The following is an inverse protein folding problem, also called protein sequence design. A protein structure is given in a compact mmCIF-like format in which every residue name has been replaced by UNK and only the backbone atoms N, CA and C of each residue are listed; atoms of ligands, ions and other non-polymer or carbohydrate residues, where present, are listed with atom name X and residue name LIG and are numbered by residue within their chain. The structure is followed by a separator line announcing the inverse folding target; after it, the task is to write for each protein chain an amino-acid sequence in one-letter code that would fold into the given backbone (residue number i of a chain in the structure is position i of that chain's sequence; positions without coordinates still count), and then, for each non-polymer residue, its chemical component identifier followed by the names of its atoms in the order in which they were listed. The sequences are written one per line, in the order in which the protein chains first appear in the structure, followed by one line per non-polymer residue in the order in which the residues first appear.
data_IF_582002261622
#
_entry.id   IF_582002261622
#
_cell.length_a   1.000
_cell.length_b   1.000
_cell.length_c   1.000
_cell.angle_alpha   90.00
_cell.angle_beta   90.00
_cell.angle_gamma   90.00
#
_symmetry.space_group_name_H-M   'P 1'
#
loop_
_entity.id
_entity.type
_entity.pdbx_description
1 polymer ?
#
# COMPACT_ATOMS: atom_id res chain seq x y z
N UNK A 1 21.45 -7.84 -86.63
CA UNK A 1 22.84 -8.15 -85.96
C UNK A 1 22.32 -7.02 -84.39
N UNK A 2 22.26 -8.02 -83.49
CA UNK A 2 21.61 -7.33 -81.91
C UNK A 2 22.78 -6.84 -81.67
N UNK A 3 22.72 -5.66 -80.38
CA UNK A 3 23.73 -4.87 -80.18
C UNK A 3 23.73 -5.80 -78.20
N UNK A 4 24.68 -5.61 -78.01
CA UNK A 4 24.96 -6.52 -76.36
C UNK A 4 24.71 -5.38 -75.36
N UNK A 5 24.25 -5.82 -74.91
CA UNK A 5 23.66 -5.14 -73.55
C UNK A 5 24.48 -5.28 -71.91
N UNK A 6 25.29 -4.83 -71.75
CA UNK A 6 26.25 -4.74 -70.52
C UNK A 6 25.31 -4.82 -69.31
N UNK A 7 24.96 -5.94 -68.65
CA UNK A 7 24.49 -5.92 -67.54
C UNK A 7 25.79 -5.75 -66.52
N UNK A 8 25.70 -4.41 -65.81
CA UNK A 8 26.23 -4.35 -64.99
C UNK A 8 25.23 -4.10 -63.36
N UNK A 9 25.30 -4.84 -63.06
CA UNK A 9 24.77 -5.61 -61.56
C UNK A 9 25.49 -4.42 -60.45
N UNK A 10 24.53 -3.59 -60.08
CA UNK A 10 24.64 -2.45 -58.81
C UNK A 10 23.95 -3.19 -57.81
N UNK A 11 25.43 -3.99 -56.76
CA UNK A 11 25.08 -4.19 -55.65
C UNK A 11 24.29 -3.05 -54.55
N UNK A 12 23.21 -3.15 -54.57
CA UNK A 12 22.73 -1.70 -53.76
C UNK A 12 23.05 -2.72 -52.17
N UNK A 13 23.81 -2.12 -51.66
CA UNK A 13 24.38 -2.55 -50.12
C UNK A 13 23.16 -1.98 -49.39
N UNK A 14 21.98 -2.44 -49.07
CA UNK A 14 20.51 -1.98 -48.55
C UNK A 14 21.39 -1.94 -46.78
N UNK A 15 21.08 -0.64 -46.51
CA UNK A 15 21.59 0.15 -45.53
C UNK A 15 20.59 -0.27 -44.28
N UNK A 16 21.37 -1.38 -43.53
CA UNK A 16 20.64 -2.06 -42.18
C UNK A 16 20.07 -0.13 -41.59
N UNK A 17 18.31 -0.26 -41.48
CA UNK A 17 17.65 0.75 -40.97
C UNK A 17 18.33 0.81 -39.56
N UNK A 18 19.00 1.60 -39.12
CA UNK A 18 19.81 1.72 -37.59
C UNK A 18 18.43 2.58 -36.90
N UNK A 19 17.49 1.99 -36.20
CA UNK A 19 16.05 2.16 -35.12
C UNK A 19 17.70 3.39 -34.58
N UNK A 20 17.05 4.44 -34.28
CA UNK A 20 17.67 5.34 -33.32
C UNK A 20 17.26 5.04 -31.57
N UNK A 21 18.72 4.59 -31.45
CA UNK A 21 18.35 4.09 -29.89
C UNK A 21 17.88 5.04 -29.60
N UNK A 22 16.17 4.90 -28.40
CA UNK A 22 15.85 5.74 -27.76
C UNK A 22 17.10 6.01 -26.30
N UNK A 23 16.95 7.71 -26.27
CA UNK A 23 18.50 8.03 -25.61
C UNK A 23 17.84 7.84 -24.13
N UNK A 24 16.61 7.03 -23.85
CA UNK A 24 16.09 6.94 -22.59
C UNK A 24 16.14 5.42 -22.05
N UNK A 25 16.44 4.25 -23.01
CA UNK A 25 16.47 3.27 -22.90
C UNK A 25 17.96 2.52 -21.99
N UNK A 26 19.19 3.37 -21.96
CA UNK A 26 20.10 3.04 -21.16
C UNK A 26 19.94 3.44 -19.74
N UNK A 27 18.65 4.79 -19.70
CA UNK A 27 18.70 4.99 -18.22
C UNK A 27 17.19 3.99 -17.40
N UNK A 28 16.51 2.97 -18.92
CA UNK A 28 16.26 1.87 -18.48
C UNK A 28 16.59 0.94 -16.88
N UNK A 29 17.56 0.47 -18.22
CA UNK A 29 18.64 -0.40 -17.39
C UNK A 29 19.14 -0.08 -16.05
N UNK A 30 20.29 1.09 -16.37
CA UNK A 30 20.66 2.04 -15.09
C UNK A 30 19.96 1.88 -13.86
N UNK A 31 18.26 2.53 -14.12
CA UNK A 31 17.48 1.89 -13.10
C UNK A 31 16.95 1.16 -12.19
N UNK A 32 17.06 -0.09 -13.47
CA UNK A 32 16.93 -1.33 -13.15
C UNK A 32 18.44 -1.94 -12.14
N UNK A 33 19.17 -1.85 -12.52
CA UNK A 33 19.80 -1.94 -11.76
C UNK A 33 20.35 -1.30 -10.48
N UNK A 34 20.52 0.00 -10.25
CA UNK A 34 20.28 0.58 -9.25
C UNK A 34 19.12 0.17 -8.13
N UNK A 35 18.27 -0.26 -8.52
CA UNK A 35 17.15 -0.49 -7.60
C UNK A 35 17.59 -2.12 -7.10
N UNK A 36 18.36 -2.93 -8.21
CA UNK A 36 18.70 -4.16 -7.50
C UNK A 36 19.24 -3.92 -6.45
N UNK A 37 20.55 -2.66 -6.80
CA UNK A 37 21.58 -2.72 -5.57
C UNK A 37 20.80 -2.26 -4.27
N UNK A 38 19.90 -1.37 -4.13
CA UNK A 38 18.92 -0.82 -3.62
C UNK A 38 18.33 -1.69 -2.56
N UNK A 39 17.65 -2.61 -3.19
CA UNK A 39 17.20 -4.13 -2.45
C UNK A 39 17.94 -4.95 -1.79
N UNK A 40 18.83 -5.11 -3.00
CA UNK A 40 19.92 -5.96 -1.91
C UNK A 40 20.56 -5.25 -0.99
N UNK A 41 20.82 -4.15 -0.94
CA UNK A 41 21.25 -3.17 0.45
C UNK A 41 20.57 -2.64 1.47
N UNK A 42 19.25 -3.00 1.03
CA UNK A 42 17.76 -2.76 2.20
C UNK A 42 17.85 -3.97 2.94
N UNK A 43 17.93 -5.34 1.96
CA UNK A 43 18.07 -6.51 2.89
C UNK A 43 19.26 -6.94 3.65
N UNK A 44 20.18 -6.69 3.07
CA UNK A 44 21.71 -6.93 3.77
C UNK A 44 21.14 -6.16 4.81
N UNK A 45 20.93 -4.77 5.44
CA UNK A 45 21.11 -3.58 6.29
C UNK A 45 20.06 -4.61 7.37
N UNK A 46 18.37 -4.78 6.78
CA UNK A 46 17.36 -5.54 7.31
C UNK A 46 17.71 -6.71 8.16
N UNK A 47 18.76 -7.66 7.51
CA UNK A 47 19.24 -9.26 7.89
C UNK A 47 20.75 -8.89 9.21
N UNK A 48 21.48 -7.58 8.88
CA UNK A 48 22.46 -7.05 10.14
C UNK A 48 22.12 -6.25 11.16
N UNK A 49 20.46 -5.47 11.13
CA UNK A 49 20.02 -5.19 12.22
C UNK A 49 19.14 -6.06 12.61
N UNK A 50 18.62 -7.38 12.17
CA UNK A 50 17.54 -8.30 12.65
C UNK A 50 16.21 -7.76 12.71
N UNK A 51 15.87 -6.12 12.09
CA UNK A 51 14.79 -5.63 12.38
C UNK A 51 14.52 -4.59 11.47
N UNK A 52 13.37 -4.02 11.37
CA UNK A 52 13.05 -3.16 10.32
C UNK A 52 13.36 -1.34 11.10
N UNK A 53 14.43 -0.53 10.63
CA UNK A 53 14.37 1.01 11.84
C UNK A 53 12.87 1.17 12.15
N UNK A 54 12.93 1.18 13.34
CA UNK A 54 11.48 2.42 13.92
C UNK A 54 11.86 3.62 13.55
N UNK A 55 12.78 3.69 13.40
CA UNK A 55 13.55 5.38 13.28
C UNK A 55 12.86 6.08 12.11
N UNK A 56 11.71 6.83 12.21
CA UNK A 56 11.45 7.54 10.80
C UNK A 56 12.33 7.94 9.81
N UNK A 57 13.44 8.94 10.79
CA UNK A 57 14.30 9.79 9.50
C UNK A 57 14.90 8.85 8.56
N UNK A 58 15.25 7.23 9.08
CA UNK A 58 15.62 5.72 8.40
C UNK A 58 14.43 5.78 7.20
N UNK A 59 13.11 5.43 8.17
CA UNK A 59 11.88 5.33 6.76
C UNK A 59 11.95 6.06 5.51
N UNK A 60 12.25 7.91 6.13
CA UNK A 60 12.44 9.06 4.97
C UNK A 60 13.75 9.09 4.49
N UNK A 61 14.45 8.55 4.40
CA UNK A 61 15.79 8.58 3.60
C UNK A 61 15.29 7.58 2.88
N UNK A 62 14.71 6.25 2.96
CA UNK A 62 14.35 5.10 2.49
C UNK A 62 13.84 5.68 1.34
N UNK A 63 12.46 5.98 1.53
CA UNK A 63 11.92 6.69 0.27
C UNK A 63 12.32 7.43 -0.17
N UNK A 64 12.96 8.21 -0.04
CA UNK A 64 13.40 9.43 -0.79
C UNK A 64 14.62 8.80 -1.49
N UNK A 65 15.29 7.70 -1.04
CA UNK A 65 16.31 7.24 -2.05
C UNK A 65 15.43 6.76 -3.26
N UNK A 66 14.52 5.55 -2.94
CA UNK A 66 13.58 5.14 -3.96
C UNK A 66 13.05 6.36 -4.87
N UNK A 67 12.43 7.31 -4.41
CA UNK A 67 12.23 8.21 -5.15
C UNK A 67 13.07 9.16 -5.85
N UNK A 68 14.58 9.37 -5.58
CA UNK A 68 15.72 9.44 -6.26
C UNK A 68 16.12 8.64 -6.81
N UNK A 69 15.78 7.32 -6.89
CA UNK A 69 16.16 6.35 -7.83
C UNK A 69 15.24 6.54 -9.21
N UNK A 70 14.10 6.82 -9.03
CA UNK A 70 12.99 6.52 -10.39
C UNK A 70 13.30 8.54 -10.81
N UNK A 71 13.99 9.21 -10.17
CA UNK A 71 14.46 10.43 -11.38
C UNK A 71 15.73 10.17 -12.13
N UNK A 72 16.16 8.85 -11.65
CA UNK A 72 17.96 9.00 -12.45
C UNK A 72 17.81 8.73 -13.87
N UNK A 73 18.47 9.63 -14.98
CA UNK A 73 18.71 9.77 -16.47
C UNK A 73 17.15 10.94 -16.89
N UNK A 74 16.15 11.68 -15.69
CA UNK A 74 15.52 12.86 -15.91
C UNK A 74 15.87 13.83 -16.02
N UNK A 75 15.23 14.76 -16.68
CA UNK A 75 15.04 16.39 -16.30
C UNK A 75 14.95 16.97 -15.01
N UNK A 76 15.77 17.97 -14.86
CA UNK A 76 15.49 18.88 -12.97
C UNK A 76 13.66 19.06 -12.91
N UNK A 77 13.03 19.16 -14.20
CA UNK A 77 11.32 19.56 -13.86
C UNK A 77 11.15 18.03 -14.22
N UNK A 78 11.44 17.07 -14.83
CA UNK A 78 10.70 15.68 -14.61
C UNK A 78 11.00 15.01 -13.02
N UNK A 79 12.24 15.22 -12.38
CA UNK A 79 12.90 14.88 -11.48
C UNK A 79 11.86 15.80 -10.34
N UNK A 80 11.15 16.98 -10.44
CA UNK A 80 11.14 17.40 -9.30
C UNK A 80 9.31 17.22 -9.65
N UNK A 81 8.94 17.20 -10.75
CA UNK A 81 7.04 17.05 -10.90
C UNK A 81 7.21 15.57 -10.24
N UNK A 82 8.14 14.33 -10.26
CA UNK A 82 8.23 12.93 -9.99
C UNK A 82 8.31 12.89 -8.46
N UNK A 83 8.86 14.03 -7.95
CA UNK A 83 9.41 13.80 -6.13
C UNK A 83 7.86 14.31 -5.95
N UNK A 84 7.68 15.32 -6.22
CA UNK A 84 6.49 16.28 -5.84
C UNK A 84 5.18 15.29 -5.63
N UNK A 85 4.98 14.44 -7.06
CA UNK A 85 3.79 13.80 -7.46
C UNK A 85 3.73 12.64 -5.96
N UNK A 86 5.16 12.14 -5.12
CA UNK A 86 4.92 10.94 -3.86
C UNK A 86 4.75 11.80 -2.78
N UNK A 87 4.78 13.37 -2.68
CA UNK A 87 4.67 14.42 -1.69
C UNK A 87 3.49 13.62 -0.50
N UNK A 88 2.09 13.66 -0.98
CA UNK A 88 1.60 13.14 -0.37
C UNK A 88 1.39 12.15 0.41
N UNK A 89 2.41 10.83 0.21
CA UNK A 89 2.44 9.71 0.98
C UNK A 89 3.55 9.82 1.76
N UNK A 90 4.51 11.13 1.46
CA UNK A 90 4.86 10.97 2.68
C UNK A 90 4.64 12.15 3.42
N UNK A 91 3.72 12.96 2.99
CA UNK A 91 2.70 13.29 4.21
C UNK A 91 1.60 12.58 4.99
N UNK A 92 1.11 12.14 4.42
CA UNK A 92 0.24 10.92 5.61
C UNK A 92 1.08 9.82 6.37
N UNK A 93 2.38 10.02 5.91
CA UNK A 93 3.60 9.12 7.07
C UNK A 93 3.40 9.99 8.25
N UNK A 94 3.78 11.24 8.10
CA UNK A 94 3.73 12.41 9.26
C UNK A 94 2.31 13.09 9.51
N UNK A 95 1.45 12.99 8.99
CA UNK A 95 -0.09 13.22 9.57
C UNK A 95 -0.27 12.02 10.36
N UNK A 96 -0.12 10.89 10.10
CA UNK A 96 -0.23 9.72 11.78
C UNK A 96 0.66 9.93 13.12
N UNK A 97 1.27 10.11 12.66
CA UNK A 97 2.53 10.66 14.06
C UNK A 97 2.13 11.99 14.54
N UNK A 98 1.67 12.99 14.02
CA UNK A 98 1.06 14.12 13.45
C UNK A 98 -0.42 14.13 14.89
N UNK A 99 -1.16 13.46 14.51
CA UNK A 99 -2.03 12.82 14.87
C UNK A 99 -2.37 12.16 16.36
N UNK A 100 -1.01 11.19 16.17
CA UNK A 100 -0.80 10.43 17.75
C UNK A 100 -0.48 11.19 19.04
N UNK A 101 0.97 12.50 18.26
CA UNK A 101 0.43 13.66 19.18
C UNK A 101 -0.02 14.82 20.17
N UNK A 102 -1.14 15.25 18.87
CA UNK A 102 -2.20 15.54 19.51
C UNK A 102 -3.01 14.79 20.18
N UNK A 103 -3.46 13.26 20.12
CA UNK A 103 -4.33 12.84 20.48
C UNK A 103 -3.68 12.58 22.03
N UNK A 104 -2.50 12.32 22.22
CA UNK A 104 -1.75 12.43 23.69
C UNK A 104 -1.78 13.19 24.43
N UNK A 105 -1.62 14.71 23.39
CA UNK A 105 -1.64 16.36 24.26
C UNK A 105 -3.14 16.69 24.71
N UNK A 106 -3.74 15.88 23.93
CA UNK A 106 -5.39 16.32 24.53
C UNK A 106 -5.66 15.48 25.80
N UNK A 107 -5.28 14.67 25.95
CA UNK A 107 -5.68 13.49 26.93
C UNK A 107 -6.60 13.10 27.13
N UNK A 108 -7.25 12.53 26.04
CA UNK A 108 -8.75 12.64 25.64
C UNK A 108 -9.22 10.89 26.17
N UNK A 109 -10.21 10.56 27.30
CA UNK A 109 -10.45 9.74 27.56
C UNK A 109 -10.55 8.56 26.55
N UNK A 110 -10.12 7.31 26.56
CA UNK A 110 -10.02 6.14 26.06
C UNK A 110 -11.73 5.75 25.46
N UNK A 111 -12.90 5.87 24.35
CA UNK A 111 -13.97 5.07 24.64
C UNK A 111 -13.61 3.58 23.75
N UNK A 112 -14.26 2.71 24.96
CA UNK A 112 -14.01 1.08 24.97
C UNK A 112 -15.85 0.87 24.28
N UNK A 113 -16.41 1.41 25.47
CA UNK A 113 -18.39 0.31 25.39
C UNK A 113 -18.94 1.44 23.67
N UNK A 114 -18.93 1.99 23.54
CA UNK A 114 -19.46 2.01 22.12
C UNK A 114 -19.32 1.42 20.90
N UNK A 115 -17.97 0.97 20.78
CA UNK A 115 -17.79 0.31 19.64
C UNK A 115 -18.78 -1.33 20.09
N UNK A 116 -18.23 -1.48 21.60
CA UNK A 116 -19.16 -2.93 22.03
C UNK A 116 -19.93 -3.28 21.84
N UNK A 117 -20.98 -2.15 21.82
CA UNK A 117 -22.67 -2.13 22.10
C UNK A 117 -22.73 -2.03 20.25
N UNK A 118 -21.95 -1.15 19.44
CA UNK A 118 -21.91 -1.41 17.98
C UNK A 118 -21.56 -2.93 17.29
N UNK A 119 -20.37 -3.33 17.58
CA UNK A 119 -20.26 -4.55 17.46
C UNK A 119 -21.19 -5.82 17.70
N UNK A 120 -21.19 -6.20 18.93
CA UNK A 120 -22.58 -7.07 19.31
C UNK A 120 -23.62 -6.87 18.74
N UNK A 121 -24.22 -5.38 18.41
CA UNK A 121 -25.43 -5.34 17.47
C UNK A 121 -25.27 -5.81 16.53
N UNK A 122 -24.28 -5.62 15.65
CA UNK A 122 -23.97 -6.51 14.01
C UNK A 122 -23.95 -7.97 14.28
N UNK A 123 -23.20 -8.49 15.29
CA UNK A 123 -23.06 -9.43 15.70
C UNK A 123 -24.02 -10.37 16.13
N UNK A 124 -25.53 -9.79 16.29
CA UNK A 124 -26.78 -10.38 16.97
C UNK A 124 -26.30 -10.63 18.69
N UNK A 125 -25.85 -10.03 19.46
CA UNK A 125 -25.43 -10.26 20.83
C UNK A 125 -23.90 -10.77 21.13
N UNK A 126 -22.83 -11.39 19.89
CA UNK A 126 -21.98 -11.53 20.49
C UNK A 126 -20.62 -10.65 19.54
N UNK A 127 -19.41 -10.70 20.24
CA UNK A 127 -18.83 -9.95 19.40
C UNK A 127 -17.95 -10.95 18.26
N UNK A 128 -17.95 -10.45 16.46
CA UNK A 128 -17.06 -11.27 15.91
C UNK A 128 -16.00 -11.92 16.06
N UNK A 129 -14.64 -11.29 16.82
CA UNK A 129 -14.08 -11.90 17.41
C UNK A 129 -13.91 -12.88 18.34
N UNK A 130 -14.78 -13.19 19.06
CA UNK A 130 -15.45 -14.01 20.03
C UNK A 130 -15.63 -15.58 19.22
N UNK A 131 -16.95 -14.91 18.11
CA UNK A 131 -16.96 -16.17 17.38
C UNK A 131 -15.66 -16.49 17.20
N UNK A 132 -14.90 -15.92 15.99
CA UNK A 132 -13.80 -16.39 15.25
C UNK A 132 -13.05 -17.32 16.12
N UNK A 133 -12.72 -16.64 17.32
CA UNK A 133 -11.48 -17.54 18.49
C UNK A 133 -11.99 -18.56 19.09
N UNK A 134 -13.53 -18.71 19.18
CA UNK A 134 -14.54 -19.80 19.29
C UNK A 134 -14.00 -21.00 18.39
N UNK A 135 -14.43 -20.45 17.42
CA UNK A 135 -14.37 -21.22 16.33
C UNK A 135 -13.33 -21.79 15.56
N UNK A 136 -12.11 -20.91 15.30
CA UNK A 136 -10.96 -21.19 15.07
C UNK A 136 -9.77 -21.43 15.83
N UNK A 137 -9.49 -21.03 17.27
CA UNK A 137 -8.61 -21.67 18.32
C UNK A 137 -8.59 -22.86 18.44
N UNK A 138 -8.05 -23.55 18.66
CA UNK A 138 -8.21 -25.37 19.24
C UNK A 138 -8.37 -25.09 20.76
N UNK A 139 -9.08 -25.93 21.35
CA UNK A 139 -9.80 -25.84 22.80
C UNK A 139 -9.18 -26.60 23.35
N UNK A 140 -8.22 -27.85 22.12
CA UNK A 140 -7.81 -29.54 23.34
C UNK A 140 -6.80 -28.85 23.37
N UNK A 141 -5.97 -27.85 23.83
CA UNK A 141 -5.22 -27.11 24.73
C UNK A 141 -5.52 -26.62 25.68
N UNK A 142 -6.92 -26.82 25.69
CA UNK A 142 -7.68 -26.21 27.49
C UNK A 142 -7.27 -24.97 27.50
N UNK A 143 -6.80 -23.85 26.27
CA UNK A 143 -6.40 -22.41 26.15
C UNK A 143 -7.76 -21.50 27.27
N UNK A 144 -8.80 -22.45 27.07
CA UNK A 144 -10.00 -21.63 27.93
C UNK A 144 -9.94 -21.52 29.55
N UNK A 145 -9.17 -22.44 29.86
CA UNK A 145 -9.21 -22.61 31.06
C UNK A 145 -7.83 -22.08 31.54
N UNK A 146 -6.90 -21.42 30.95
CA UNK A 146 -6.04 -20.24 31.56
C UNK A 146 -5.87 -19.23 31.41
N UNK A 147 -5.15 -18.76 32.62
CA UNK A 147 -5.02 -17.22 32.26
C UNK A 147 -4.66 -16.28 31.26
N UNK A 148 -5.24 -15.25 30.78
CA UNK A 148 -5.32 -14.80 29.55
C UNK A 148 -3.34 -14.67 29.12
N UNK A 149 -2.96 -14.30 30.04
CA UNK A 149 -1.74 -13.83 30.10
C UNK A 149 -1.07 -15.01 29.79
N UNK A 150 -0.79 -15.85 30.22
CA UNK A 150 -0.27 -17.23 30.04
C UNK A 150 -0.86 -18.10 28.80
N UNK A 151 -1.92 -17.87 28.18
CA UNK A 151 -2.59 -18.03 26.54
C UNK A 151 -1.53 -17.25 25.25
N UNK A 152 -1.68 -15.80 26.00
CA UNK A 152 -0.90 -14.90 24.96
C UNK A 152 0.71 -15.09 25.03
N UNK A 153 1.31 -15.78 26.30
CA UNK A 153 2.71 -15.74 26.06
C UNK A 153 2.81 -17.60 25.52
N UNK A 154 2.04 -18.12 25.74
CA UNK A 154 1.79 -20.04 24.69
C UNK A 154 1.91 -19.37 23.20
N UNK A 155 1.00 -18.52 22.64
CA UNK A 155 0.83 -17.99 21.02
C UNK A 155 1.63 -17.40 20.83
N UNK A 156 2.70 -16.16 21.42
CA UNK A 156 4.47 -15.84 21.07
C UNK A 156 5.27 -16.63 21.09
N UNK A 157 5.41 -18.04 21.90
CA UNK A 157 5.85 -18.23 22.00
C UNK A 157 5.85 -20.25 20.83
N UNK A 158 4.81 -20.04 20.71
CA UNK A 158 4.79 -20.89 19.33
C UNK A 158 3.83 -22.53 19.24
N UNK A 159 3.89 -22.28 21.31
CA UNK A 159 3.44 -23.43 21.77
C UNK A 159 1.74 -24.09 21.77
N UNK A 160 1.16 -22.98 20.72
CA UNK A 160 0.10 -23.83 20.40
C UNK A 160 0.18 -23.75 18.80
N UNK A 161 -0.67 -24.66 18.39
CA UNK A 161 -1.04 -25.43 16.70
C UNK A 161 -0.95 -24.01 15.86
N UNK A 162 -0.31 -23.97 14.75
CA UNK A 162 -0.32 -22.97 14.02
C UNK A 162 -0.80 -23.68 12.59
N UNK A 163 -1.94 -22.95 12.59
CA UNK A 163 -2.71 -23.21 11.00
C UNK A 163 -2.30 -22.56 10.37
N UNK A 164 -2.84 -22.76 8.58
CA UNK A 164 -2.81 -22.18 7.71
C UNK A 164 -3.14 -20.42 7.73
N UNK A 165 -4.42 -20.63 8.28
CA UNK A 165 -4.98 -19.28 8.28
C UNK A 165 -4.35 -18.37 8.89
N UNK A 166 -3.42 -18.62 9.96
CA UNK A 166 -2.26 -17.95 10.65
C UNK A 166 -1.29 -17.28 9.83
N UNK A 167 -1.06 -17.68 8.76
CA UNK A 167 -0.12 -17.75 7.83
C UNK A 167 -0.89 -16.63 7.03
N UNK A 168 -2.26 -16.80 6.46
CA UNK A 168 -2.98 -15.99 5.73
C UNK A 168 -2.98 -14.62 6.78
N UNK A 169 -3.81 -14.72 7.71
CA UNK A 169 -3.46 -13.74 8.62
C UNK A 169 -2.32 -12.52 8.51
N UNK A 170 -0.71 -13.26 9.04
CA UNK A 170 0.28 -12.91 8.68
C UNK A 170 0.44 -11.95 7.70
N UNK A 171 0.49 -12.62 7.13
CA UNK A 171 0.34 -12.04 5.09
C UNK A 171 -0.21 -10.81 4.96
N UNK A 172 -1.57 -10.87 4.67
CA UNK A 172 -2.89 -10.23 4.56
C UNK A 172 -2.37 -8.98 5.65
N UNK A 173 -2.18 -8.97 6.37
CA UNK A 173 -1.87 -8.00 7.72
C UNK A 173 -0.56 -6.94 7.56
N UNK A 174 0.18 -7.72 7.27
CA UNK A 174 1.23 -7.46 6.46
C UNK A 174 1.30 -6.40 5.41
N UNK A 175 0.20 -6.86 4.44
CA UNK A 175 0.18 -6.47 3.20
C UNK A 175 0.18 -4.73 3.40
N UNK A 176 -0.90 -4.46 4.57
CA UNK A 176 -1.19 -2.67 4.35
C UNK A 176 -0.09 -2.34 5.11
N UNK A 177 1.43 -2.57 4.96
CA UNK A 177 2.36 -1.39 5.09
C UNK A 177 3.37 -1.30 3.65
N UNK A 178 3.33 -2.11 2.50
CA UNK A 178 3.32 -1.97 1.37
C UNK A 178 2.32 -1.96 0.04
N UNK A 179 1.50 -3.26 0.32
CA UNK A 179 0.91 -2.54 -1.16
C UNK A 179 -0.25 -0.98 -1.30
N UNK A 180 -0.62 -0.82 -0.47
CA UNK A 180 -1.18 0.95 -1.06
C UNK A 180 0.20 1.30 -1.96
N UNK A 181 1.39 1.69 -1.37
CA UNK A 181 2.39 1.94 -2.08
C UNK A 181 2.62 1.39 -3.66
N UNK A 182 2.77 -0.10 -3.31
CA UNK A 182 2.33 -0.85 -4.82
C UNK A 182 1.82 -0.31 -5.67
N UNK A 183 0.58 0.15 -5.06
CA UNK A 183 -1.00 -0.05 -6.05
C UNK A 183 -0.70 1.87 -6.32
N UNK A 184 -0.31 2.13 -5.64
CA UNK A 184 0.25 3.47 -5.85
C UNK A 184 1.08 3.79 -6.99
N UNK A 185 2.11 2.95 -7.08
CA UNK A 185 3.20 2.81 -8.53
C UNK A 185 2.62 2.33 -9.44
N UNK A 186 1.58 1.24 -9.39
CA UNK A 186 0.96 0.32 -10.57
C UNK A 186 0.33 1.94 -11.18
N UNK A 187 -0.74 2.31 -10.20
CA UNK A 187 -1.57 3.27 -10.99
C UNK A 187 -0.93 4.08 -11.27
N UNK A 188 0.32 4.69 -11.05
CA UNK A 188 0.92 6.19 -11.63
C UNK A 188 1.10 5.87 -12.81
N UNK A 189 2.19 4.38 -12.96
CA UNK A 189 2.80 3.92 -14.30
C UNK A 189 1.46 3.69 -15.57
N UNK A 190 0.20 3.41 -14.79
CA UNK A 190 -0.73 3.20 -15.95
C UNK A 190 -1.62 4.52 -16.06
N UNK A 191 -1.51 5.95 -15.67
CA UNK A 191 -1.39 7.06 -16.22
C UNK A 191 -1.96 8.14 -14.96
N UNK A 192 -1.82 9.34 -15.27
CA UNK A 192 -1.75 10.34 -14.02
C UNK A 192 -3.34 10.76 -14.18
N UNK A 193 -4.54 10.81 -14.47
CA UNK A 193 -6.01 10.98 -14.23
C UNK A 193 -5.92 9.79 -13.42
N UNK A 194 -5.41 8.74 -13.06
CA UNK A 194 -6.13 7.85 -11.99
C UNK A 194 -5.51 8.02 -10.83
N UNK A 195 -3.64 7.79 -11.17
CA UNK A 195 -2.99 8.44 -9.69
C UNK A 195 -3.57 9.78 -9.10
N UNK A 196 -4.12 10.63 -9.72
CA UNK A 196 -4.64 12.10 -8.59
C UNK A 196 -6.07 11.36 -8.16
N UNK A 197 -6.62 10.49 -8.34
CA UNK A 197 -7.78 9.74 -8.04
C UNK A 197 -7.19 9.03 -6.80
N UNK A 198 -6.22 7.86 -6.98
CA UNK A 198 -5.80 7.33 -5.38
C UNK A 198 -5.13 7.88 -4.80
N UNK A 199 -4.03 9.62 -5.36
CA UNK A 199 -3.77 9.84 -4.06
C UNK A 199 -4.28 10.81 -3.55
N UNK A 200 -5.37 11.97 -3.83
CA UNK A 200 -6.25 12.35 -3.97
C UNK A 200 -7.41 11.50 -2.59
N UNK A 201 -7.99 10.32 -2.99
CA UNK A 201 -8.56 9.27 -2.25
C UNK A 201 -7.84 8.99 -0.96
N UNK A 202 -6.29 8.53 -1.26
CA UNK A 202 -5.51 7.70 -0.36
C UNK A 202 -5.04 8.83 1.00
N UNK A 203 -5.29 10.65 0.52
CA UNK A 203 -4.46 11.93 1.40
C UNK A 203 -5.82 11.94 2.42
N UNK A 204 -7.08 11.48 1.73
CA UNK A 204 -8.20 12.34 2.14
C UNK A 204 -8.55 10.91 3.31
N UNK A 205 -8.44 9.45 3.17
CA UNK A 205 -9.00 9.07 4.14
C UNK A 205 -7.98 8.92 5.41
N UNK A 206 -6.70 9.08 5.06
CA UNK A 206 -5.54 8.78 6.19
C UNK A 206 -5.88 9.89 6.59
N UNK A 207 -6.18 11.39 6.21
CA UNK A 207 -6.15 12.82 6.87
C UNK A 207 -7.79 12.21 7.09
N UNK A 208 -8.69 12.27 7.50
CA UNK A 208 -9.88 11.78 8.21
C UNK A 208 -9.76 11.11 9.13
N UNK A 209 -9.24 9.92 9.13
CA UNK A 209 -9.05 9.00 9.88
C UNK A 209 -7.92 9.38 10.97
N UNK A 210 -6.57 9.93 10.71
CA UNK A 210 -5.80 10.57 11.60
C UNK A 210 -6.75 11.89 12.60
N UNK A 211 -7.53 12.68 11.76
CA UNK A 211 -8.39 13.48 12.78
C UNK A 211 -9.60 12.33 13.67
N UNK A 212 -10.02 11.64 12.97
CA UNK A 212 -10.80 10.69 14.07
C UNK A 212 -9.81 10.64 15.55
N UNK A 213 -8.91 9.13 14.89
CA UNK A 213 -7.72 9.20 15.94
C UNK A 213 -7.44 10.31 17.02
N UNK A 214 -7.24 11.66 16.68
CA UNK A 214 -6.39 12.64 17.68
C UNK A 214 -8.11 13.14 18.08
N UNK A 215 -9.26 13.17 17.71
CA UNK A 215 -10.59 13.76 18.57
C UNK A 215 -11.20 12.60 19.26
N UNK A 216 -10.86 11.49 19.12
CA UNK A 216 -11.88 10.33 19.59
C UNK A 216 -10.89 9.33 19.42
N UNK A 217 -10.00 8.75 20.65
CA UNK A 217 -9.79 7.63 20.95
C UNK A 217 -10.25 6.67 21.08
N UNK A 218 -10.01 5.43 20.56
CA UNK A 218 -10.78 4.34 20.72
C UNK A 218 -9.90 2.79 21.15
N UNK A 219 -9.93 2.38 22.02
CA UNK A 219 -9.82 0.75 22.28
C UNK A 219 -10.03 -0.24 21.38
N UNK A 220 -9.24 -1.21 21.05
CA UNK A 220 -9.11 -2.19 20.22
C UNK A 220 -9.80 -3.63 20.67
N UNK A 221 -10.30 -4.78 20.56
CA UNK A 221 -10.79 -5.66 21.20
C UNK A 221 -10.14 -6.35 22.10
N UNK A 222 -8.71 -6.60 21.86
CA UNK A 222 -7.75 -7.01 22.85
C UNK A 222 -7.68 -6.54 24.25
N UNK A 223 -7.74 -4.52 24.13
CA UNK A 223 -7.28 -4.15 25.32
C UNK A 223 -8.59 -4.01 26.06
N UNK A 224 -9.95 -4.27 25.97
CA UNK A 224 -10.96 -4.42 26.28
C UNK A 224 -11.79 -5.48 26.76
N UNK A 225 -10.69 -6.65 26.37
CA UNK A 225 -10.55 -8.31 27.22
C UNK A 225 -9.90 -7.83 28.58
N UNK A 226 -8.60 -7.60 28.06
CA UNK A 226 -7.44 -7.05 29.35
C UNK A 226 -8.16 -6.34 29.90
N UNK A 227 -9.10 -5.29 30.45
CA UNK A 227 -9.50 -4.61 31.01
C UNK A 227 -11.31 -5.55 31.95
N UNK A 228 -11.35 -6.24 30.95
CA UNK A 228 -12.46 -7.26 31.70
C UNK A 228 -13.94 -6.82 31.23
N UNK A 229 -13.45 -5.85 30.41
CA UNK A 229 -15.16 -5.00 30.02
C UNK A 229 -15.59 -6.19 28.93
N UNK A 230 -15.28 -7.01 28.36
CA UNK A 230 -15.96 -8.21 27.38
C UNK A 230 -15.18 -9.65 28.09
N UNK A 231 -15.78 -10.69 27.49
CA UNK A 231 -15.31 -11.80 27.64
C UNK A 231 -13.74 -12.04 26.93
N UNK A 232 -12.66 -13.02 27.97
CA UNK A 232 -11.83 -12.77 27.88
C UNK A 232 -10.83 -13.91 26.65
N UNK A 233 -10.53 -13.24 26.06
CA UNK A 233 -9.64 -13.53 24.40
C UNK A 233 -8.39 -13.32 24.11
N UNK A 234 -7.30 -14.16 23.53
CA UNK A 234 -5.97 -14.06 23.86
C UNK A 234 -6.09 -12.71 22.23
N UNK A 235 -5.29 -12.25 22.73
CA UNK A 235 -4.62 -11.06 21.24
C UNK A 235 -3.66 -12.36 20.26
N UNK A 236 -4.16 -12.13 19.27
CA UNK A 236 -2.88 -13.42 18.30
C UNK A 236 -2.89 -12.21 17.81
N UNK A 237 -1.54 -12.55 18.07
CA UNK A 237 -0.55 -11.41 16.90
C UNK A 237 -0.18 -11.74 15.53
N UNK A 238 -0.13 -10.68 14.86
CA UNK A 238 -0.66 -11.14 13.39
C UNK A 238 1.23 -11.33 12.71
N UNK A 239 2.01 -11.23 13.36
CA UNK A 239 3.33 -12.35 13.59
C UNK A 239 3.69 -13.87 13.29
N UNK A 240 2.45 -14.08 14.07
CA UNK A 240 2.91 -15.55 14.14
C UNK A 240 2.66 -16.82 13.29
N UNK A 241 1.68 -16.29 12.04
CA UNK A 241 2.09 -17.03 11.19
C UNK A 241 3.40 -17.69 10.18
N UNK A 242 4.35 -16.15 10.56
CA UNK A 242 5.60 -16.03 9.67
C UNK A 242 6.09 -17.14 10.61
N UNK A 243 6.37 -17.67 11.76
CA UNK A 243 7.37 -18.70 12.44
C UNK A 243 6.98 -20.04 11.59
N UNK A 244 6.06 -20.78 10.95
CA UNK A 244 5.44 -21.55 10.86
C UNK A 244 5.98 -21.54 9.60
N UNK A 245 6.36 -20.79 8.26
CA UNK A 245 7.06 -21.12 7.61
C UNK A 245 8.67 -20.27 7.28
N UNK A 246 9.06 -20.21 8.78
CA UNK A 246 10.96 -20.22 8.71
C UNK A 246 11.33 -18.80 8.49
N UNK A 247 10.06 -17.70 9.02
CA UNK A 247 10.69 -16.76 8.86
C UNK A 247 10.54 -15.72 9.57
N UNK A 248 11.03 -16.50 11.23
CA UNK A 248 11.30 -15.60 12.25
C UNK A 248 11.75 -14.63 12.33
N UNK A 249 12.41 -14.01 11.27
CA UNK A 249 13.10 -12.83 11.22
C UNK A 249 12.01 -11.82 10.49
N UNK A 250 10.85 -12.43 10.02
CA UNK A 250 9.98 -11.50 9.53
C UNK A 250 9.20 -11.23 10.51
N UNK A 251 8.32 -12.46 11.77
CA UNK A 251 8.19 -12.34 12.77
C UNK A 251 8.48 -11.03 13.90
N UNK A 252 9.62 -11.08 14.02
CA UNK A 252 10.32 -9.97 14.93
C UNK A 252 10.46 -8.64 14.24
N UNK A 253 10.07 -8.50 13.15
CA UNK A 253 10.06 -7.03 12.47
C UNK A 253 8.92 -6.75 12.63
N UNK A 254 7.75 -7.59 12.59
CA UNK A 254 6.63 -6.95 13.12
C UNK A 254 6.14 -6.69 14.46
N UNK A 255 6.74 -7.69 15.23
CA UNK A 255 5.78 -7.52 16.34
C UNK A 255 6.72 -6.30 16.86
N UNK A 256 7.81 -5.98 16.65
CA UNK A 256 8.62 -4.30 17.40
C UNK A 256 7.48 -3.36 16.64
N UNK A 257 7.16 -3.60 14.91
CA UNK A 257 6.30 -2.22 14.48
C UNK A 257 5.44 -1.85 15.00
N UNK A 258 4.72 -3.03 15.58
CA UNK A 258 3.60 -3.24 16.74
C UNK A 258 3.36 -2.68 17.39
N UNK A 259 4.91 -2.94 18.37
CA UNK A 259 4.75 -2.24 19.91
C UNK A 259 5.06 -0.94 19.66
N UNK A 260 5.22 -0.42 18.70
CA UNK A 260 5.30 1.32 18.49
C UNK A 260 4.48 2.13 17.55
N UNK A 261 3.21 1.58 17.44
CA UNK A 261 1.86 1.77 17.09
C UNK A 261 0.84 2.65 18.02
N UNK A 262 0.14 3.61 17.69
CA UNK A 262 -0.97 4.08 18.84
C UNK A 262 -2.29 2.70 19.28
N UNK A 263 -2.17 1.90 20.13
CA UNK A 263 -2.99 1.19 20.23
C UNK A 263 -4.46 1.80 20.63
N UNK A 264 -4.32 2.93 20.89
CA UNK A 264 -5.95 3.57 21.17
C UNK A 264 -6.45 4.42 19.19
N UNK A 265 -6.15 3.92 18.07
CA UNK A 265 -6.21 4.19 16.95
C UNK A 265 -7.27 3.02 16.34
N UNK A 266 -8.55 2.42 17.20
CA UNK A 266 -9.21 1.33 16.28
C UNK A 266 -9.81 1.91 15.46
N UNK A 267 -10.53 2.87 15.69
CA UNK A 267 -11.96 3.54 14.76
C UNK A 267 -11.57 4.60 13.99
N UNK A 268 -11.53 4.65 12.58
CA UNK A 268 -11.82 3.77 11.98
C UNK A 268 -11.13 2.70 11.33
N UNK A 269 -10.83 1.62 10.68
CA UNK A 269 -9.89 0.76 10.48
C UNK A 269 -8.93 1.47 9.02
N UNK A 270 -7.73 2.12 9.38
CA UNK A 270 -6.75 2.24 8.17
C UNK A 270 -6.73 0.79 7.38
N UNK A 271 -6.28 -0.39 7.96
CA UNK A 271 -6.03 -1.52 7.44
C UNK A 271 -7.17 -1.61 6.21
N UNK A 272 -8.46 -1.90 6.41
CA UNK A 272 -9.64 -2.60 6.00
C UNK A 272 -9.55 -1.27 4.89
N UNK A 273 -9.83 0.09 5.47
CA UNK A 273 -9.81 1.45 4.42
C UNK A 273 -9.01 1.17 3.63
N UNK A 274 -7.61 1.02 3.32
CA UNK A 274 -6.11 0.76 2.38
C UNK A 274 -6.65 -0.06 1.52
N UNK A 275 -6.79 -1.49 2.19
CA UNK A 275 -7.29 -2.97 1.50
C UNK A 275 -8.53 -2.53 0.63
N UNK A 276 -9.67 -2.08 0.58
CA UNK A 276 -10.53 -1.48 -0.10
C UNK A 276 -9.99 -0.78 -1.34
N UNK A 277 -9.09 0.22 -1.08
CA UNK A 277 -8.78 1.27 -2.15
C UNK A 277 -8.20 0.96 -2.59
N UNK A 278 -7.08 0.00 -2.45
CA UNK A 278 -6.21 -1.20 -3.04
C UNK A 278 -7.06 -1.60 -4.12
N UNK A 279 -8.22 -2.54 -3.62
CA UNK A 279 -9.06 -3.11 -4.50
C UNK A 279 -9.83 -2.43 -5.69
N UNK A 280 -10.43 -1.34 -5.46
CA UNK A 280 -10.97 -0.14 -6.24
C UNK A 280 -10.02 0.41 -7.25
N UNK A 281 -8.82 0.50 -6.88
CA UNK A 281 -8.39 1.49 -7.67
C UNK A 281 -7.60 0.02 -8.63
N UNK A 282 -6.53 -0.86 -8.33
CA UNK A 282 -6.23 -2.10 -9.05
C UNK A 282 -7.23 -2.79 -10.00
N UNK A 283 -8.55 -2.62 -9.56
CA UNK A 283 -9.43 -2.99 -10.11
C UNK A 283 -9.73 -2.76 -11.51
N UNK A 284 -9.45 -1.82 -11.93
CA UNK A 284 -9.13 -1.12 -13.65
C UNK A 284 -8.21 -1.40 -14.09
N UNK A 285 -7.13 -1.84 -13.76
CA UNK A 285 -5.54 -1.63 -14.13
C UNK A 285 -5.21 -3.27 -14.08
N UNK A 286 -5.75 -4.02 -13.44
CA UNK A 286 -4.94 -5.11 -13.53
C UNK A 286 -5.90 -5.99 -14.81
N UNK A 287 -5.21 -7.32 -14.83
CA UNK A 287 -5.84 -8.34 -15.54
C UNK A 287 -7.14 -8.90 -14.95
N UNK A 288 -8.40 -9.76 -15.43
CA UNK A 288 -9.30 -10.18 -15.15
C UNK A 288 -9.52 -11.12 -14.40
N UNK A 289 -8.65 -11.92 -14.76
CA UNK A 289 -7.88 -13.15 -13.77
C UNK A 289 -7.39 -12.92 -12.20
N UNK A 290 -6.81 -11.54 -11.87
CA UNK A 290 -7.07 -11.28 -10.75
C UNK A 290 -7.10 -10.20 -10.00
N UNK A 291 -8.78 -10.16 -10.55
CA UNK A 291 -10.07 -9.40 -10.14
C UNK A 291 -10.32 -10.13 -8.73
N UNK A 292 -10.65 -11.51 -8.64
CA UNK A 292 -11.02 -12.08 -7.41
C UNK A 292 -10.24 -11.85 -6.36
N UNK A 293 -8.92 -12.37 -6.73
CA UNK A 293 -7.88 -12.10 -5.38
C UNK A 293 -8.41 -10.44 -4.78
N UNK A 294 -7.98 -9.68 -5.80
CA UNK A 294 -8.47 -8.24 -5.28
C UNK A 294 -9.67 -8.05 -4.40
N UNK A 295 -11.20 -9.01 -5.16
CA UNK A 295 -12.09 -8.55 -4.14
C UNK A 295 -12.06 -9.26 -2.61
N UNK A 296 -11.21 -10.13 -2.55
CA UNK A 296 -10.79 -10.74 -1.55
C UNK A 296 -10.09 -10.27 -0.03
N UNK A 297 -8.94 -10.07 -1.12
CA UNK A 297 -8.29 -8.76 0.04
C UNK A 297 -8.70 -7.82 1.21
N UNK A 298 -9.79 -6.97 0.96
CA UNK A 298 -10.25 -5.94 1.55
C UNK A 298 -11.14 -7.56 2.55
N UNK A 299 -12.13 -8.74 2.19
CA UNK A 299 -12.76 -9.38 3.39
C UNK A 299 -11.34 -10.42 4.21
N UNK A 300 -10.09 -10.81 3.51
CA UNK A 300 -9.38 -10.94 4.13
C UNK A 300 -8.60 -10.29 5.07
N UNK A 301 -8.43 -9.30 4.58
CA UNK A 301 -8.11 -8.11 5.88
C UNK A 301 -8.99 -7.76 6.90
N UNK A 302 -10.34 -7.93 6.66
CA UNK A 302 -11.30 -7.52 7.80
C UNK A 302 -11.36 -9.23 8.94
N UNK A 303 -11.15 -10.39 8.08
CA UNK A 303 -11.12 -11.40 8.73
C UNK A 303 -9.32 -11.33 9.33
N UNK A 304 -8.20 -10.94 9.10
CA UNK A 304 -7.31 -11.01 9.49
C UNK A 304 -7.39 -9.84 10.95
N UNK A 305 -7.99 -8.70 10.89
CA UNK A 305 -8.20 -7.93 11.86
C UNK A 305 -9.14 -8.24 13.00
N UNK A 306 -9.84 -8.63 12.34
CA UNK A 306 -10.95 -9.52 13.77
C UNK A 306 -10.70 -10.79 14.36
N UNK A 307 -10.08 -11.21 13.74
CA UNK A 307 -9.84 -12.65 14.17
C UNK A 307 -8.43 -12.38 15.10
N UNK A 308 -7.82 -11.32 15.26
CA UNK A 308 -6.31 -11.11 15.89
C UNK A 308 -7.04 -10.50 16.94
N UNK A 309 -7.86 -9.94 17.48
CA UNK A 309 -8.51 -9.04 17.92
C UNK A 309 -8.12 -7.60 18.20
N UNK A 310 -7.20 -7.53 16.52
CA UNK A 310 -6.84 -5.27 16.38
C UNK A 310 -7.88 -4.89 16.30
N UNK A 311 -9.04 -5.44 15.53
CA UNK A 311 -10.32 -4.43 15.55
C UNK A 311 -11.60 -4.78 15.82
N UNK A 312 -12.56 -4.37 15.90
CA UNK A 312 -13.84 -4.68 15.99
C UNK A 312 -14.63 -4.59 14.41
N UNK A 313 -15.57 -5.31 14.18
CA UNK A 313 -16.12 -5.10 12.93
C UNK A 313 -16.70 -3.97 12.17
N UNK A 314 -17.13 -3.39 13.28
CA UNK A 314 -17.81 -2.05 13.57
C UNK A 314 -16.54 -1.05 12.60
N UNK A 315 -15.48 -1.12 12.94
CA UNK A 315 -14.00 -0.81 12.30
C UNK A 315 -13.89 -0.77 10.95
N UNK A 316 -13.95 -1.44 10.81
CA UNK A 316 -13.89 -2.01 9.65
C UNK A 316 -14.69 -1.62 8.66
N UNK A 317 -15.76 -1.15 9.54
CA UNK A 317 -17.51 -0.85 8.51
C UNK A 317 -16.73 0.73 8.17
N UNK A 318 -16.62 1.01 8.99
CA UNK A 318 -16.07 2.93 8.96
C UNK A 318 -15.29 3.47 8.70
N UNK A 319 -14.11 2.13 8.42
CA UNK A 319 -12.82 2.25 7.57
C UNK A 319 -13.81 2.56 6.22
N UNK A 320 -14.18 1.62 5.70
CA UNK A 320 -15.03 1.28 4.24
C UNK A 320 -15.72 2.66 3.88
N UNK A 321 -16.27 2.88 4.69
CA UNK A 321 -17.70 4.47 5.01
C UNK A 321 -16.54 5.07 4.77
N UNK A 322 -15.51 5.48 5.18
CA UNK A 322 -14.44 6.46 4.77
C UNK A 322 -14.00 6.67 3.01
N UNK A 323 -13.81 5.40 2.87
CA UNK A 323 -13.34 5.40 1.28
C UNK A 323 -14.50 5.66 0.63
N UNK A 324 -15.82 4.95 0.71
CA UNK A 324 -16.98 5.37 0.43
C UNK A 324 -17.21 7.11 0.08
N UNK A 325 -17.01 7.76 1.52
CA UNK A 325 -16.84 9.34 1.78
C UNK A 325 -15.78 10.36 0.92
N UNK A 326 -14.80 9.44 0.57
CA UNK A 326 -13.56 9.93 -0.04
C UNK A 326 -14.25 10.33 -1.32
N UNK A 327 -14.38 9.10 -1.56
CA UNK A 327 -14.81 8.55 -3.31
C UNK A 327 -16.29 9.70 -3.91
N UNK A 328 -17.10 9.47 -2.94
CA UNK A 328 -18.39 10.01 -3.22
C UNK A 328 -18.19 11.49 -3.29
N UNK A 329 -17.53 11.95 -2.39
CA UNK A 329 -17.08 13.50 -1.87
C UNK A 329 -16.59 14.46 -2.77
N UNK A 330 -15.36 13.78 -3.44
CA UNK A 330 -14.35 14.12 -4.52
C UNK A 330 -14.98 13.73 -5.67
N UNK A 331 -16.24 12.99 -6.32
CA UNK A 331 -17.31 12.78 -7.40
C UNK A 331 -17.63 14.06 -7.20
N UNK A 332 -18.70 14.31 -5.94
CA UNK A 332 -19.53 15.29 -5.94
C UNK A 332 -18.78 16.54 -6.07
N UNK A 333 -17.69 17.11 -5.66
CA UNK A 333 -17.11 18.10 -6.01
C UNK A 333 -16.57 18.29 -7.07
N UNK A 334 -16.60 17.24 -7.81
CA UNK A 334 -16.09 17.99 -9.00
C UNK A 334 -16.93 18.12 -10.20
N UNK A 335 -18.83 17.83 -9.86
CA UNK A 335 -19.33 18.32 -10.41
C UNK A 335 -20.31 19.36 -10.08
N UNK A 336 -20.10 19.77 -8.86
CA UNK A 336 -20.25 20.77 -8.24
C UNK A 336 -19.70 22.21 -8.68
N UNK A 337 -18.42 22.11 -8.57
CA UNK A 337 -17.80 22.69 -8.96
C UNK A 337 -16.96 23.02 -9.85
N UNK A 338 -17.27 22.11 -10.72
CA UNK A 338 -16.35 21.95 -12.23
C UNK A 338 -14.87 21.69 -11.85
N UNK A 339 -14.70 21.25 -10.92
CA UNK A 339 -13.04 21.29 -10.18
C UNK A 339 -12.39 20.68 -11.46
N UNK A 340 -11.90 21.47 -11.90
CA UNK A 340 -10.58 21.53 -12.85
C UNK A 340 -9.92 20.95 -11.88
N UNK A 341 -9.38 19.77 -11.61
CA UNK A 341 -8.32 20.11 -10.09
C UNK A 341 -7.10 20.84 -11.18
N UNK A 342 -6.18 21.33 -9.71
CA UNK A 342 -5.39 22.48 -10.36
C UNK A 342 -3.95 21.56 -11.25
N UNK A 343 -4.22 20.16 -11.49
CA UNK A 343 -3.43 19.19 -12.38
C UNK A 343 -4.24 18.97 -13.19
N UNK A 344 -4.91 19.98 -13.84
CA UNK A 344 -6.18 19.91 -15.01
C UNK A 344 -5.77 19.12 -16.23
N UNK A 345 -4.42 19.31 -16.71
CA UNK A 345 -4.30 18.65 -18.13
C UNK A 345 -2.90 17.26 -17.65
N UNK A 346 -3.64 16.18 -17.09
CA UNK A 346 -2.73 14.80 -17.71
C UNK A 346 -1.88 14.96 -18.44
N UNK A 347 -2.21 15.13 -19.48
CA UNK A 347 -2.00 15.33 -21.10
C UNK A 347 -0.35 16.20 -20.76
N UNK A 348 -0.45 17.87 -19.69
CA UNK A 348 0.76 18.27 -19.93
C UNK A 348 1.72 18.08 -18.70
N UNK A 349 1.17 17.13 -18.00
CA UNK A 349 2.12 16.49 -17.18
C UNK A 349 2.57 14.76 -18.11
N UNK A 350 1.52 14.25 -18.56
CA UNK A 350 2.31 13.38 -19.50
C UNK A 350 3.44 13.77 -20.28
N UNK A 351 3.14 15.11 -20.77
CA UNK A 351 4.24 15.58 -21.84
C UNK A 351 5.20 15.51 -20.94
N UNK A 352 5.53 16.25 -19.90
CA UNK A 352 6.94 16.53 -18.96
C UNK A 352 7.41 15.35 -19.02
N UNK A 353 6.71 14.16 -18.58
CA UNK A 353 7.28 12.69 -18.19
C UNK A 353 7.62 11.89 -19.37
N UNK A 354 6.89 11.96 -20.29
CA UNK A 354 7.03 11.13 -21.73
C UNK A 354 8.68 11.68 -22.15
N UNK A 355 9.44 11.29 -22.84
CA UNK A 355 11.10 11.65 -23.10
C UNK A 355 10.35 12.38 -24.39
N UNK A 356 11.13 13.32 -24.56
CA UNK A 356 11.08 14.43 -25.65
C UNK A 356 11.06 13.32 -27.13
N UNK A 357 9.77 13.52 -28.01
CA UNK A 357 9.98 13.23 -29.25
C UNK A 357 11.17 13.23 -30.26
N UNK A 358 11.40 12.41 -30.66
CA UNK A 358 12.81 12.48 -31.34
C UNK A 358 12.16 13.25 -32.89
N UNK A 359 13.02 14.18 -32.75
CA UNK A 359 12.13 15.24 -34.18
C UNK A 359 12.13 14.34 -35.22
N UNK A 360 11.14 14.71 -36.29
CA UNK A 360 10.85 13.85 -37.50
C UNK A 360 12.25 14.62 -38.16
N UNK A 361 13.07 13.73 -38.89
CA UNK A 361 13.69 14.01 -39.79
C UNK A 361 12.95 15.15 -40.66
N UNK A 362 13.62 16.28 -40.90
CA UNK A 362 13.08 16.80 -42.24
C UNK A 362 12.74 15.98 -43.23
N UNK A 363 11.60 15.61 -43.84
CA UNK A 363 11.50 15.16 -44.89
C UNK A 363 12.22 14.86 -46.24
N UNK A 364 12.43 14.17 -46.53
CA UNK A 364 13.11 14.33 -47.94
C UNK A 364 12.87 15.02 -48.77
N UNK A 365 13.80 15.70 -49.33
CA UNK A 365 13.34 17.28 -50.20
C UNK A 365 13.35 16.41 -51.74
N UNK A 366 12.06 17.12 -52.18
CA UNK A 366 11.63 15.95 -53.75
C UNK A 366 13.20 17.05 -54.27
N UNK A 367 13.92 15.88 -54.98
CA UNK A 367 14.65 15.78 -56.49
C UNK A 367 13.62 16.32 -57.18
N UNK A 368 14.08 17.84 -57.84
CA UNK A 368 13.30 18.15 -58.99
C UNK A 368 14.57 17.30 -60.22
N UNK A 369 13.37 16.70 -60.83
CA UNK A 369 14.43 16.29 -61.69
C UNK A 369 14.33 17.53 -63.16
N UNK A 370 16.02 17.25 -64.08
CA UNK A 370 16.24 18.13 -64.57
C UNK A 370 15.34 18.00 -66.06
N UNK A 371 14.55 19.28 -66.04
CA UNK A 371 14.08 19.30 -68.16
C UNK A 371 14.62 18.79 -68.83
#
# INVERSE_FOLDING_TARGET
MPARRCLVTCLAVTAVPTTPIDPQAKWVWVRRALFAVYLIGTYLYLRSKGTIPSDREIIVVWLLGLALLATVGRTWKQAGVTLLSWAPFLFALFLYDFARAVGHWLDRPIAVTPQITADRWVGGGKLWTERLQDWLIDDRVGLRSKPMAEVEQMLRNDETTIHWYDVLVSGVYQSHFFVPYLAAGIVWAKGQRLWRWYAATFVSVNFAACAVFALYATAPPWYAAQKGLIEPFPRVLAARGWSQVGLRFAARIIEKGQSTVNPFAAIPSLHSAQALLVAIFLWQVVWKWLRPILAALPIAMTFALVYSGEHYLIDVFAGWGLVALALTGGWWLRQRYGWKSPWRDGAQLDSLLKPAAVPEEPGEVPVLEPV
#
